data_IF_804355421047
#
_entry.id   IF_804355421047
#
_cell.length_a   1.000
_cell.length_b   1.000
_cell.length_c   1.000
_cell.angle_alpha   90.00
_cell.angle_beta   90.00
_cell.angle_gamma   90.00
#
_symmetry.space_group_name_H-M   'P 1'
#
loop_
_entity.id
_entity.type
_entity.pdbx_description
1 polymer ?
#
# COMPACT_ATOMS: atom_id res chain seq x y z
N UNK A 1 18.25 13.79 10.13
CA UNK A 1 17.31 13.72 10.83
C UNK A 1 15.91 13.14 10.59
N UNK A 2 16.27 12.01 11.66
CA UNK A 2 15.12 10.61 11.52
C UNK A 2 13.85 10.81 12.02
N UNK A 3 13.13 11.70 11.12
CA UNK A 3 11.63 12.06 11.92
C UNK A 3 10.92 11.12 11.89
N UNK A 4 10.70 10.66 12.97
CA UNK A 4 9.38 9.28 13.14
C UNK A 4 8.41 10.43 12.87
N UNK A 5 7.56 9.70 11.70
CA UNK A 5 6.39 10.61 11.54
C UNK A 5 5.06 9.83 12.42
N UNK A 6 5.78 8.44 13.28
CA UNK A 6 4.59 8.16 13.77
C UNK A 6 4.30 8.40 15.09
N UNK A 7 3.38 8.44 15.42
CA UNK A 7 3.11 8.95 16.97
C UNK A 7 1.54 8.50 17.19
N UNK A 8 1.27 7.87 18.75
CA UNK A 8 0.36 7.47 19.40
C UNK A 8 -1.60 7.76 18.78
N UNK A 9 -1.49 9.07 18.86
CA UNK A 9 -3.02 9.32 18.03
C UNK A 9 -3.71 9.15 16.51
N UNK A 10 -2.17 8.73 15.87
CA UNK A 10 -2.38 8.42 14.04
C UNK A 10 -2.37 7.07 13.94
N UNK A 11 -1.02 6.34 14.64
CA UNK A 11 -1.59 4.66 15.19
C UNK A 11 -3.37 4.44 15.19
N UNK A 12 -3.62 4.96 16.47
CA UNK A 12 -5.14 4.81 17.08
C UNK A 12 -6.13 4.74 15.49
N UNK A 13 -6.30 6.30 15.23
CA UNK A 13 -6.59 7.04 14.05
C UNK A 13 -6.71 5.84 12.79
N UNK A 14 -5.78 5.42 12.57
CA UNK A 14 -5.73 4.38 11.51
C UNK A 14 -6.08 2.91 11.78
N UNK A 15 -5.91 2.11 12.86
CA UNK A 15 -6.90 1.92 13.52
C UNK A 15 -8.47 1.95 13.61
N UNK A 16 -8.66 2.79 13.98
CA UNK A 16 -10.55 3.09 13.97
C UNK A 16 -10.91 3.47 12.61
N UNK A 17 -10.49 3.42 11.96
CA UNK A 17 -10.36 3.67 10.41
C UNK A 17 -10.56 2.08 9.83
N UNK A 18 -10.09 0.97 10.68
CA UNK A 18 -10.33 -0.60 10.34
C UNK A 18 -8.91 -1.28 9.56
N UNK A 19 -7.96 -0.13 9.88
CA UNK A 19 -6.71 -0.76 9.00
C UNK A 19 -6.00 -1.81 9.95
N UNK A 20 -5.77 -2.87 10.11
CA UNK A 20 -4.69 -3.77 9.97
C UNK A 20 -3.47 -3.45 10.16
N UNK A 21 -2.86 -2.41 10.85
CA UNK A 21 -1.50 -2.27 11.22
C UNK A 21 -0.07 -3.29 11.44
N UNK A 22 0.80 -3.48 10.51
CA UNK A 22 1.86 -4.50 11.38
C UNK A 22 2.95 -3.34 11.04
N UNK A 23 4.20 -3.98 12.01
CA UNK A 23 6.15 -3.55 11.51
C UNK A 23 5.93 -3.77 10.42
N UNK A 24 7.12 -3.53 9.55
CA UNK A 24 7.51 -3.72 8.63
C UNK A 24 9.55 -3.68 8.55
N UNK A 25 9.71 -4.90 8.03
CA UNK A 25 11.10 -4.08 8.41
C UNK A 25 11.68 -3.51 7.01
N UNK A 26 12.80 -2.79 7.66
CA UNK A 26 13.53 -1.67 6.37
C UNK A 26 14.02 -1.98 5.42
N UNK A 27 14.71 -3.86 5.44
CA UNK A 27 15.53 -3.70 4.20
C UNK A 27 15.11 -4.86 3.59
N UNK A 28 14.14 -5.70 3.76
CA UNK A 28 13.24 -6.92 2.63
C UNK A 28 12.02 -6.11 2.63
N UNK A 29 11.84 -5.14 3.25
CA UNK A 29 9.97 -4.77 3.28
C UNK A 29 9.19 -5.79 3.17
N UNK A 30 8.77 -6.65 4.06
CA UNK A 30 8.06 -7.73 4.52
C UNK A 30 7.59 -7.38 5.58
N UNK A 31 6.18 -7.67 6.46
CA UNK A 31 5.97 -7.19 7.75
C UNK A 31 6.93 -8.30 8.58
N UNK A 32 6.56 -8.17 10.03
CA UNK A 32 7.42 -8.38 11.04
C UNK A 32 6.81 -9.85 11.33
N UNK A 33 6.83 -10.98 11.16
CA UNK A 33 6.97 -12.89 11.49
C UNK A 33 7.51 -12.92 12.96
N UNK A 34 6.77 -13.59 13.81
CA UNK A 34 6.36 -13.84 15.01
C UNK A 34 6.82 -15.41 14.85
N UNK A 35 6.98 -16.17 15.83
CA UNK A 35 6.86 -17.36 16.17
C UNK A 35 6.15 -17.71 17.14
N UNK A 36 4.88 -18.26 16.85
CA UNK A 36 3.29 -18.49 17.85
C UNK A 36 3.21 -19.87 17.93
N UNK A 37 4.62 -20.23 18.23
CA UNK A 37 4.32 -21.66 18.62
C UNK A 37 4.32 -23.07 17.56
N UNK A 38 3.85 -22.42 16.05
CA UNK A 38 3.69 -23.86 15.29
C UNK A 38 5.21 -23.95 14.84
N UNK A 39 5.42 -25.16 14.48
CA UNK A 39 6.81 -25.92 13.93
C UNK A 39 6.41 -26.26 12.60
N UNK A 40 7.35 -25.56 11.52
CA UNK A 40 7.93 -26.63 10.12
C UNK A 40 7.66 -28.63 10.25
N UNK A 41 7.56 -28.72 9.28
CA UNK A 41 7.27 -30.63 9.32
C UNK A 41 8.64 -31.30 9.74
N UNK A 42 9.78 -30.53 9.49
CA UNK A 42 10.95 -30.84 9.80
C UNK A 42 11.53 -30.59 11.51
N UNK A 43 10.29 -30.00 12.02
CA UNK A 43 10.35 -29.63 13.65
C UNK A 43 11.00 -28.32 13.88
N UNK A 44 11.76 -27.50 12.39
CA UNK A 44 11.92 -25.96 12.87
C UNK A 44 10.80 -25.14 13.56
N UNK A 45 11.48 -24.04 14.22
CA UNK A 45 10.19 -23.02 14.51
C UNK A 45 9.83 -22.51 13.07
N UNK A 46 8.62 -22.33 13.06
CA UNK A 46 7.60 -21.61 12.36
C UNK A 46 7.47 -20.15 12.32
N UNK A 47 7.87 -19.28 11.60
CA UNK A 47 7.56 -17.69 12.13
C UNK A 47 6.39 -17.36 10.86
N UNK A 48 5.55 -16.93 11.69
CA UNK A 48 3.77 -16.76 10.81
C UNK A 48 3.78 -15.10 10.74
N UNK A 49 2.94 -14.74 9.76
CA UNK A 49 2.36 -13.24 10.31
C UNK A 49 1.89 -13.03 11.52
N UNK A 50 2.20 -11.71 12.17
CA UNK A 50 1.21 -11.49 13.35
C UNK A 50 0.25 -9.91 12.99
N UNK A 51 -1.02 -10.10 13.52
CA UNK A 51 -1.77 -9.56 13.23
C UNK A 51 -2.45 -8.44 14.25
N UNK A 52 -2.12 -8.90 15.35
CA UNK A 52 -2.24 -8.18 16.53
C UNK A 52 -1.69 -7.22 17.46
N UNK A 53 -0.71 -6.81 16.92
CA UNK A 53 0.35 -5.59 16.90
C UNK A 53 -0.64 -4.57 18.65
N UNK A 54 0.57 -4.71 19.40
CA UNK A 54 0.26 -3.24 20.21
C UNK A 54 0.63 -1.67 19.62
N UNK A 55 -0.59 -0.75 20.19
CA UNK A 55 0.48 0.54 20.05
C UNK A 55 2.05 1.09 19.75
N UNK A 56 2.29 0.60 21.01
CA UNK A 56 3.29 0.77 21.66
C UNK A 56 4.29 0.23 20.46
N UNK A 57 4.49 -1.31 19.94
CA UNK A 57 4.93 -1.76 19.09
C UNK A 57 4.98 -1.31 17.97
N UNK A 58 4.35 -0.93 17.19
CA UNK A 58 3.80 0.02 16.17
C UNK A 58 4.34 1.04 16.04
N UNK A 59 4.38 2.09 17.23
CA UNK A 59 5.05 3.26 17.73
C UNK A 59 6.55 3.27 17.14
N UNK A 60 7.05 1.90 17.77
CA UNK A 60 8.34 1.84 18.18
C UNK A 60 9.10 1.15 16.80
N UNK A 61 8.04 0.70 15.36
CA UNK A 61 8.26 0.30 13.88
C UNK A 61 8.96 1.47 13.42
N UNK A 62 10.07 1.27 12.72
CA UNK A 62 10.67 2.08 11.68
C UNK A 62 9.88 1.91 10.54
N UNK A 63 9.19 1.73 10.25
CA UNK A 63 8.02 1.61 9.45
C UNK A 63 6.61 0.56 9.44
N UNK A 64 5.58 1.48 8.90
CA UNK A 64 4.22 0.61 9.19
C UNK A 64 3.97 0.60 8.47
N UNK A 65 3.27 -0.84 7.80
CA UNK A 65 1.93 -1.09 6.82
C UNK A 65 0.74 -1.83 7.42
N UNK A 66 -0.19 -1.97 6.30
CA UNK A 66 -0.74 -2.62 6.67
C UNK A 66 -1.63 -3.73 5.74
N UNK A 67 -2.29 -4.75 6.34
CA UNK A 67 -2.55 -6.20 5.38
C UNK A 67 -3.75 -5.90 5.05
N UNK A 68 -4.26 -6.14 3.49
CA UNK A 68 -4.97 -6.17 2.63
C UNK A 68 -6.27 -6.89 3.01
N UNK A 69 -6.20 -7.78 3.88
CA UNK A 69 -7.25 -9.27 4.02
C UNK A 69 -8.01 -8.70 4.80
N UNK A 70 -6.98 -8.55 6.30
CA UNK A 70 -7.10 -8.30 7.98
C UNK A 70 -7.70 -6.89 7.62
N UNK A 71 -7.97 -6.08 6.86
CA UNK A 71 -8.01 -4.25 6.68
C UNK A 71 -9.43 -4.30 6.22
N UNK A 72 -9.45 -5.53 5.31
CA UNK A 72 -10.89 -5.87 4.34
C UNK A 72 -10.79 -4.24 3.25
N UNK A 73 -9.63 -4.37 2.46
CA UNK A 73 -9.27 -3.41 1.77
C UNK A 73 -8.53 -3.63 0.12
N UNK A 74 -8.24 -3.00 -0.41
CA UNK A 74 -7.67 -3.54 -1.61
C UNK A 74 -7.16 -2.18 -2.04
N UNK A 75 -5.93 -2.30 -2.97
CA UNK A 75 -4.74 -1.18 -3.54
C UNK A 75 -4.59 -0.97 -4.53
N UNK A 76 -5.32 0.21 -5.29
CA UNK A 76 -4.59 0.44 -6.47
C UNK A 76 -3.26 0.50 -6.25
N UNK A 77 -1.99 0.39 -6.78
CA UNK A 77 -1.23 0.58 -6.95
C UNK A 77 0.03 0.80 -7.75
N UNK A 78 0.45 1.93 -8.25
CA UNK A 78 1.18 3.16 -9.27
C UNK A 78 2.54 2.73 -8.85
N UNK A 79 3.34 1.54 -10.09
CA UNK A 79 4.55 0.99 -10.25
C UNK A 79 5.59 1.44 -11.25
N UNK A 80 5.04 2.32 -11.79
CA UNK A 80 5.35 3.11 -12.94
C UNK A 80 7.03 4.10 -12.71
N UNK A 81 8.31 3.10 -12.99
CA UNK A 81 9.51 4.08 -12.91
C UNK A 81 9.87 5.25 -13.37
N UNK A 82 8.88 5.58 -14.32
CA UNK A 82 9.01 7.19 -14.88
C UNK A 82 8.10 8.36 -14.09
N UNK A 83 7.17 7.65 -13.73
CA UNK A 83 5.89 8.53 -12.55
C UNK A 83 4.77 8.68 -13.29
N UNK A 84 4.97 8.74 -15.10
CA UNK A 84 4.10 9.29 -15.84
C UNK A 84 2.35 8.97 -15.06
N UNK A 85 2.47 7.72 -15.02
CA UNK A 85 1.06 7.26 -14.67
C UNK A 85 0.32 7.79 -12.88
N UNK A 86 1.38 8.08 -12.27
CA UNK A 86 1.51 8.85 -11.25
C UNK A 86 0.35 10.51 -11.00
N UNK A 87 0.85 11.15 -12.30
CA UNK A 87 0.09 12.51 -12.55
C UNK A 87 -1.02 12.41 -12.67
N UNK A 88 -1.45 11.33 -12.77
CA UNK A 88 -3.06 10.96 -12.86
C UNK A 88 -3.92 10.44 -11.83
N UNK A 89 -3.37 10.31 -10.31
CA UNK A 89 -3.92 10.00 -9.35
C UNK A 89 -5.10 10.73 -9.17
N UNK A 90 -5.16 11.69 -9.31
CA UNK A 90 -6.11 12.50 -9.22
C UNK A 90 -7.88 12.27 -10.13
N UNK A 91 -7.74 11.34 -10.99
CA UNK A 91 -8.38 10.79 -11.74
C UNK A 91 -9.28 9.62 -11.23
N UNK A 92 -8.50 8.84 -10.13
CA UNK A 92 -9.33 7.85 -9.42
C UNK A 92 -10.37 8.68 -8.12
N UNK A 93 -11.21 7.80 -8.07
CA UNK A 93 -11.88 8.11 -6.87
C UNK A 93 -11.43 8.40 -5.43
N UNK A 94 -11.59 9.56 -4.50
CA UNK A 94 -10.74 9.94 -3.51
C UNK A 94 -11.26 8.66 -2.25
N UNK A 95 -9.74 8.47 -2.16
CA UNK A 95 -9.90 7.19 -0.37
C UNK A 95 -8.54 7.67 0.27
N UNK A 96 -8.25 7.21 1.18
CA UNK A 96 -7.05 6.75 2.29
C UNK A 96 -6.27 6.85 0.83
N UNK A 97 -4.84 7.51 0.87
CA UNK A 97 -3.87 7.78 0.28
C UNK A 97 -2.23 7.88 0.45
N UNK A 98 -1.51 6.97 0.15
CA UNK A 98 -0.17 6.85 0.68
C UNK A 98 1.03 6.69 -0.50
N UNK A 99 2.13 7.17 -0.11
CA UNK A 99 3.11 7.08 -1.00
C UNK A 99 4.61 7.40 -0.58
N UNK A 100 5.26 8.19 -1.14
CA UNK A 100 6.51 8.15 -1.19
C UNK A 100 7.28 9.26 -1.75
N UNK A 101 8.41 10.09 -0.15
CA UNK A 101 8.93 11.03 -0.86
C UNK A 101 10.16 10.12 -1.96
N UNK A 102 10.48 10.91 -3.01
CA UNK A 102 11.34 10.67 -3.74
C UNK A 102 12.09 11.70 -4.62
N UNK A 103 13.13 11.56 -5.79
CA UNK A 103 13.20 12.59 -6.20
C UNK A 103 13.08 12.61 -8.15
N UNK A 104 12.51 13.38 -8.66
CA UNK A 104 12.01 13.36 -10.03
C UNK A 104 12.71 14.74 -10.60
N UNK A 105 13.62 14.26 -11.63
CA UNK A 105 14.20 15.71 -12.45
C UNK A 105 15.45 16.03 -11.67
N UNK A 106 15.43 15.49 -10.08
CA UNK A 106 16.70 15.83 -9.13
C UNK A 106 16.13 16.81 -8.16
N UNK A 107 14.18 16.83 -8.41
CA UNK A 107 13.72 17.65 -7.25
C UNK A 107 13.21 16.56 -6.11
N UNK A 108 13.35 17.35 -5.41
CA UNK A 108 12.47 16.31 -3.95
C UNK A 108 11.07 16.19 -4.32
N UNK A 109 10.34 15.40 -4.38
CA UNK A 109 8.84 15.35 -4.50
C UNK A 109 8.20 14.27 -4.00
N UNK A 110 7.02 14.27 -3.49
CA UNK A 110 5.97 13.49 -2.71
C UNK A 110 5.23 13.01 -3.79
N UNK A 111 4.97 11.77 -4.54
CA UNK A 111 4.28 11.01 -5.04
C UNK A 111 3.28 10.05 -4.31
N UNK A 112 1.93 10.48 -5.07
CA UNK A 112 0.89 9.12 -4.56
C UNK A 112 1.36 8.19 -5.30
N UNK A 113 1.19 6.80 -4.65
CA UNK A 113 1.46 5.49 -5.33
C UNK A 113 0.60 4.21 -5.00
N UNK A 114 -0.43 4.87 -4.23
CA UNK A 114 -0.92 4.13 -3.58
C UNK A 114 -2.39 4.71 -3.47
N UNK A 115 -3.75 3.92 -3.77
CA UNK A 115 -5.38 4.41 -3.36
C UNK A 115 -5.63 3.42 -3.19
N UNK A 116 -6.33 3.19 -1.77
CA UNK A 116 -6.81 2.22 -1.36
C UNK A 116 -8.38 2.25 -0.82
N UNK A 117 -8.96 1.18 -1.12
CA UNK A 117 -10.63 1.31 -1.06
C UNK A 117 -11.09 0.00 -0.13
N UNK A 118 -12.14 0.29 0.17
CA UNK A 118 -12.60 -0.46 1.04
C UNK A 118 -13.65 -1.45 0.35
N UNK A 119 -12.87 -3.05 0.54
CA UNK A 119 -13.95 -3.81 -0.26
C UNK A 119 -15.18 -3.92 0.31
N UNK A 120 -16.34 -3.76 -0.69
CA UNK A 120 -18.11 -4.22 -0.78
C UNK A 120 -18.38 -5.49 -0.94
N UNK A 121 -19.66 -5.51 -1.61
CA UNK A 121 -20.40 -7.06 -1.85
C UNK A 121 -20.04 -7.41 -3.19
N UNK A 122 -19.35 -6.08 -3.76
CA UNK A 122 -18.61 -6.71 -5.57
C UNK A 122 -17.96 -7.47 -5.28
N UNK A 123 -16.71 -7.34 -4.36
CA UNK A 123 -15.78 -7.92 -4.21
C UNK A 123 -14.27 -6.80 -4.59
N UNK A 124 -13.72 -7.29 -5.00
CA UNK A 124 -12.46 -6.59 -5.44
C UNK A 124 -12.08 -6.37 -6.78
N UNK A 125 -11.43 -5.32 -7.46
CA UNK A 125 -11.30 -4.75 -8.66
C UNK A 125 -9.90 -6.18 -8.72
N UNK A 126 -9.93 -6.62 -9.88
CA UNK A 126 -8.76 -6.93 -10.31
C UNK A 126 -8.00 -6.84 -11.99
N UNK A 127 -6.97 -5.76 -11.45
CA UNK A 127 -6.40 -5.04 -12.47
C UNK A 127 -4.70 -5.03 -12.63
N UNK A 128 -4.37 -5.23 -13.54
CA UNK A 128 -3.24 -5.34 -13.61
C UNK A 128 -2.76 -4.67 -15.48
N UNK A 129 -1.60 -3.71 -15.77
CA UNK A 129 -1.34 -3.38 -16.86
C UNK A 129 0.13 -2.73 -16.39
N UNK A 130 0.87 -2.90 -17.49
CA UNK A 130 0.94 -4.02 -18.84
C UNK A 130 0.36 -5.84 -18.47
N UNK A 131 -0.55 -6.61 -19.28
CA UNK A 131 -0.87 -7.84 -18.70
C UNK A 131 0.48 -8.49 -18.79
N UNK A 132 1.93 -8.28 -20.16
CA UNK A 132 2.52 -9.19 -20.01
C UNK A 132 3.79 -8.02 -19.75
N UNK A 133 4.67 -8.56 -18.74
CA UNK A 133 5.57 -7.77 -18.73
C UNK A 133 7.13 -7.66 -19.71
N UNK A 134 7.39 -6.80 -20.46
CA UNK A 134 8.43 -6.86 -20.93
C UNK A 134 9.81 -6.98 -20.08
N UNK A 135 10.67 -7.41 -20.62
CA UNK A 135 11.76 -7.58 -19.46
C UNK A 135 12.22 -6.73 -18.78
N UNK A 136 12.71 -5.20 -19.41
CA UNK A 136 12.83 -3.81 -19.47
C UNK A 136 11.11 -2.86 -18.71
N UNK A 137 10.33 -3.66 -19.19
CA UNK A 137 9.03 -2.34 -18.72
C UNK A 137 8.05 -3.29 -17.11
N UNK A 138 8.37 -2.63 -16.04
CA UNK A 138 7.93 -2.35 -15.09
C UNK A 138 5.95 -2.89 -15.36
N UNK A 139 5.59 -2.86 -14.38
CA UNK A 139 3.71 -2.43 -14.11
C UNK A 139 4.01 -1.05 -14.00
N UNK A 140 3.28 -0.64 -15.03
CA UNK A 140 2.35 0.99 -14.40
C UNK A 140 1.61 0.45 -13.39
N UNK A 141 0.22 -0.32 -13.30
CA UNK A 141 -0.10 -0.33 -11.99
C UNK A 141 -0.89 -1.96 -12.32
N UNK A 142 -1.24 -1.97 -10.67
CA UNK A 142 -1.70 -3.32 -10.26
C UNK A 142 -2.91 -3.59 -9.51
N UNK A 143 -3.66 -3.78 -8.80
CA UNK A 143 -4.52 -4.38 -7.63
C UNK A 143 -4.09 -5.20 -6.60
N UNK A 144 -3.88 -4.53 -5.51
CA UNK A 144 -3.35 -5.66 -4.47
C UNK A 144 -4.41 -5.99 -3.57
N UNK A 145 -4.79 -7.09 -3.07
CA UNK A 145 -5.81 -7.66 -2.51
C UNK A 145 -5.24 -8.37 -1.06
N UNK A 146 -4.27 -9.36 -1.12
CA UNK A 146 -3.91 -10.61 -0.38
C UNK A 146 -2.42 -10.34 -0.16
N UNK A 147 -2.00 -8.85 0.10
CA UNK A 147 -0.49 -8.07 0.33
C UNK A 147 -0.64 -7.72 1.54
N UNK A 148 0.51 -6.71 1.58
CA UNK A 148 0.75 -5.71 3.09
C UNK A 148 1.20 -4.39 1.71
N UNK A 149 0.50 -3.00 2.25
CA UNK A 149 1.30 -2.14 1.73
C UNK A 149 1.85 -1.51 3.01
N UNK A 150 3.24 -0.77 2.35
CA UNK A 150 3.97 0.26 3.14
C UNK A 150 3.11 1.41 3.74
N UNK A 151 2.50 2.13 4.54
CA UNK A 151 2.01 3.16 4.37
C UNK A 151 3.05 4.50 4.92
N UNK A 152 3.83 3.80 6.10
CA UNK A 152 4.57 5.04 6.78
C UNK A 152 5.86 4.74 7.11
N UNK A 153 6.64 5.88 7.31
CA UNK A 153 8.35 5.28 7.86
C UNK A 153 9.08 5.40 6.89
N UNK A 154 10.67 5.10 7.26
CA UNK A 154 11.69 6.05 5.88
C UNK A 154 11.54 7.12 4.76
N UNK A 155 10.87 6.25 3.69
CA UNK A 155 10.14 7.26 2.08
C UNK A 155 8.78 7.60 2.61
N UNK A 156 8.32 6.85 3.22
CA UNK A 156 6.74 6.27 3.02
C UNK A 156 5.95 7.13 3.82
N UNK A 157 4.94 7.85 3.56
CA UNK A 157 4.06 8.58 4.48
C UNK A 157 2.52 8.47 3.78
N UNK A 158 1.82 8.48 4.53
CA UNK A 158 0.31 9.01 4.07
C UNK A 158 -0.12 10.52 3.49
N UNK A 159 -0.68 10.31 2.53
CA UNK A 159 -1.05 11.57 2.17
C UNK A 159 -2.37 12.63 1.87
N UNK A 160 -3.59 11.14 2.23
CA UNK A 160 -4.75 11.68 2.42
C UNK A 160 -5.19 10.86 3.54
N UNK A 161 -5.16 11.21 4.62
CA UNK A 161 -5.58 10.52 5.91
C UNK A 161 -7.05 10.52 6.13
N UNK A 162 -8.00 10.07 5.45
CA UNK A 162 -8.86 9.30 5.35
C UNK A 162 -9.29 8.38 5.63
N UNK A 163 -10.42 7.21 6.14
CA UNK A 163 -10.48 5.90 6.43
C UNK A 163 -10.80 5.79 4.54
N UNK A 164 -10.58 4.22 4.25
CA UNK A 164 -10.73 3.89 3.07
C UNK A 164 -12.34 3.57 2.83
N UNK A 165 -12.79 4.03 1.63
CA UNK A 165 -14.21 4.85 1.30
C UNK A 165 -14.22 3.21 0.21
N UNK A 166 -15.80 2.57 0.30
CA UNK A 166 -16.21 1.64 -0.83
C UNK A 166 -16.26 2.76 -2.04
N UNK A 167 -16.37 1.80 -3.45
CA UNK A 167 -16.05 2.46 -4.32
C UNK A 167 -16.89 1.58 -5.99
N UNK A 168 -17.30 1.81 -6.63
CA UNK A 168 -17.70 1.49 -8.04
C UNK A 168 -17.33 0.51 -9.29
N UNK A 169 -16.90 -0.18 -9.09
CA UNK A 169 -15.78 -0.91 -10.00
C UNK A 169 -15.68 -0.93 -11.13
N UNK A 170 -16.53 -0.98 -11.41
CA UNK A 170 -16.00 -0.49 -12.96
C UNK A 170 -15.80 0.86 -13.35
N UNK A 171 -16.31 1.86 -12.54
CA UNK A 171 -15.85 3.19 -12.54
C UNK A 171 -14.49 3.06 -12.25
N UNK A 172 -14.14 2.54 -10.67
CA UNK A 172 -12.87 2.28 -10.98
C UNK A 172 -11.58 1.95 -12.45
N UNK A 173 -12.23 0.64 -12.29
CA UNK A 173 -11.60 -0.03 -14.13
C UNK A 173 -11.78 0.86 -15.50
N UNK A 174 -12.80 1.64 -15.40
CA UNK A 174 -12.67 2.62 -16.59
C UNK A 174 -11.70 3.79 -15.87
N UNK A 175 -11.79 4.58 -14.89
CA UNK A 175 -10.40 5.53 -14.79
C UNK A 175 -9.07 4.73 -14.77
N UNK A 176 -8.71 3.61 -14.06
CA UNK A 176 -7.24 3.03 -14.74
C UNK A 176 -6.87 3.20 -15.73
N UNK A 177 -8.19 2.45 -16.91
CA UNK A 177 -7.88 2.22 -17.93
C UNK A 177 -7.61 3.61 -18.50
N UNK A 178 -8.18 4.56 -18.57
CA UNK A 178 -7.96 5.83 -18.85
C UNK A 178 -6.60 6.65 -18.68
N UNK A 179 -6.16 6.01 -17.35
CA UNK A 179 -4.77 6.39 -17.04
C UNK A 179 -3.74 5.59 -18.12
N UNK A 180 -4.08 4.19 -17.67
CA UNK A 180 -3.06 3.53 -18.48
C UNK A 180 -3.07 3.87 -20.27
N UNK A 181 -4.46 4.42 -20.77
CA UNK A 181 -3.68 4.97 -22.19
C UNK A 181 -3.31 6.45 -21.81
N UNK A 182 -4.02 7.59 -21.10
CA UNK A 182 -2.77 8.69 -21.61
C UNK A 182 -1.76 8.66 -20.64
N UNK A 183 -0.71 7.66 -20.09
CA UNK A 183 0.52 7.30 -19.76
C UNK A 183 1.27 7.18 -21.64
N UNK A 184 0.76 6.24 -21.89
CA UNK A 184 1.30 5.26 -23.10
C UNK A 184 1.12 6.28 -23.87
N UNK A 185 0.37 7.25 -24.67
CA UNK A 185 0.06 8.52 -25.99
C UNK A 185 0.77 9.65 -25.15
N UNK A 186 1.39 9.71 -24.27
CA UNK A 186 2.15 10.78 -23.97
C UNK A 186 3.53 11.29 -24.46
#
# INVERSE_FOLDING_TARGET
MSSHVNNLETIRRWKSYGLNLTPVNLKNKKPKAIYQGNHNPDGSKKFEWYHDWSDEELLNAERIGYFHEQSEVFTVDLDDKSYVIHGYMELLPFSWTDGKRTQINGINAIVPTHRTYKVNGQGTLNFKYPKVKSKDGGLLVETLTNKQTICSGGDRLVIIDQPPVEVDLQLLQDRISLMCFFTEVE
#
